data_IF_189345246889
#
_entry.id   IF_189345246889
#
_cell.length_a   1.000
_cell.length_b   1.000
_cell.length_c   1.000
_cell.angle_alpha   90.00
_cell.angle_beta   90.00
_cell.angle_gamma   90.00
#
_symmetry.space_group_name_H-M   'P 1'
#
loop_
_entity.id
_entity.type
_entity.pdbx_description
1 polymer ?
#
# COMPACT_ATOMS: atom_id res chain seq x y z
N UNK A 1 -3.54 82.18 13.05
CA UNK A 1 -5.05 81.51 13.42
C UNK A 1 -4.04 79.64 12.86
N UNK A 2 -3.32 79.33 13.68
CA UNK A 2 -3.07 77.55 14.05
C UNK A 2 -3.53 76.87 13.99
N UNK A 3 -3.70 76.25 12.50
CA UNK A 3 -4.45 74.58 12.12
C UNK A 3 -2.64 73.46 12.10
N UNK A 4 -3.02 73.19 13.01
CA UNK A 4 -1.84 71.94 13.39
C UNK A 4 -1.76 70.94 12.15
N UNK A 5 -0.49 70.85 11.55
CA UNK A 5 -0.34 69.74 10.47
C UNK A 5 -0.21 68.20 12.04
N UNK A 6 -1.00 67.20 11.65
CA UNK A 6 -1.03 65.87 12.51
C UNK A 6 -0.25 65.03 11.96
N UNK A 7 0.70 64.56 12.00
CA UNK A 7 1.74 63.37 11.60
C UNK A 7 1.27 62.19 11.98
N UNK A 8 0.55 61.38 10.87
CA UNK A 8 0.05 59.95 11.42
C UNK A 8 1.25 59.07 11.29
N UNK A 9 2.11 58.59 12.30
CA UNK A 9 2.85 57.69 12.16
C UNK A 9 2.78 56.57 12.12
N UNK A 10 2.68 55.71 10.57
CA UNK A 10 2.29 54.82 10.49
C UNK A 10 2.92 53.29 10.93
N UNK A 11 2.73 52.89 11.84
CA UNK A 11 3.57 51.76 12.28
C UNK A 11 3.32 50.50 11.53
N UNK A 12 4.02 50.17 10.45
CA UNK A 12 3.39 48.92 9.89
C UNK A 12 3.78 47.88 10.71
N UNK A 13 2.98 47.13 11.16
CA UNK A 13 2.98 45.39 11.83
C UNK A 13 3.05 44.70 10.51
N UNK A 14 4.32 44.15 10.75
CA UNK A 14 4.72 43.38 10.14
C UNK A 14 4.41 41.93 10.41
N UNK A 15 3.11 41.53 10.51
CA UNK A 15 2.60 39.93 11.03
C UNK A 15 3.76 39.54 10.29
N UNK A 16 4.49 38.81 11.13
CA UNK A 16 5.53 37.18 10.68
C UNK A 16 4.49 36.53 10.89
N UNK A 17 4.21 35.78 9.83
CA UNK A 17 3.20 34.71 9.98
C UNK A 17 4.06 33.75 10.14
N UNK A 18 4.84 33.62 11.53
CA UNK A 18 5.34 31.86 11.41
C UNK A 18 4.59 31.23 11.62
N UNK A 19 4.25 30.59 9.68
CA UNK A 19 3.70 28.94 10.08
C UNK A 19 4.88 27.86 10.58
N UNK A 20 4.57 27.82 11.82
CA UNK A 20 5.39 26.60 12.38
C UNK A 20 4.39 25.48 11.97
N UNK A 21 4.20 24.71 10.82
CA UNK A 21 4.32 23.41 9.99
C UNK A 21 5.33 22.96 10.86
N UNK A 22 5.15 22.80 12.48
CA UNK A 22 5.52 21.50 12.88
C UNK A 22 4.88 20.27 12.75
N UNK A 23 4.55 19.78 11.86
CA UNK A 23 3.98 18.71 11.73
C UNK A 23 5.19 17.56 11.49
N UNK A 24 5.81 17.06 12.92
CA UNK A 24 6.89 16.08 13.23
C UNK A 24 6.91 15.45 11.75
N UNK A 25 7.83 15.64 11.10
CA UNK A 25 7.59 15.06 9.55
C UNK A 25 8.59 13.64 10.05
N UNK A 26 6.90 12.98 10.19
CA UNK A 26 7.32 11.45 10.30
C UNK A 26 8.27 10.77 9.21
N UNK A 27 8.86 9.58 9.11
CA UNK A 27 9.95 9.81 8.24
C UNK A 27 9.30 8.94 6.93
N UNK A 28 8.12 7.78 7.53
CA UNK A 28 7.09 7.59 6.54
C UNK A 28 5.84 8.29 6.28
N UNK A 29 5.76 9.82 5.81
CA UNK A 29 4.46 10.66 6.17
C UNK A 29 4.58 11.23 4.41
N UNK A 30 5.12 10.74 3.62
CA UNK A 30 4.79 11.59 2.24
C UNK A 30 4.15 10.25 1.13
N UNK A 31 3.41 11.37 0.36
CA UNK A 31 2.77 10.68 -0.40
C UNK A 31 2.65 9.31 -0.79
N UNK A 32 3.94 8.70 -1.46
CA UNK A 32 4.52 7.44 -1.34
C UNK A 32 4.22 6.49 -0.40
N UNK A 33 4.43 6.77 0.55
CA UNK A 33 4.70 5.68 1.73
C UNK A 33 2.72 5.75 1.54
N UNK A 34 1.91 6.41 1.20
CA UNK A 34 0.34 6.46 1.50
C UNK A 34 -0.32 5.81 0.22
N UNK A 35 0.44 5.51 -0.60
CA UNK A 35 -0.10 4.93 -1.80
C UNK A 35 -0.64 3.68 -1.58
N UNK A 36 -0.31 2.95 -0.77
CA UNK A 36 -1.09 1.62 -0.62
C UNK A 36 -2.28 1.84 0.96
N UNK A 37 -2.19 2.69 1.22
CA UNK A 37 -3.20 2.85 2.56
C UNK A 37 -5.05 2.31 2.00
N UNK A 38 -5.42 2.55 0.94
CA UNK A 38 -6.40 1.62 0.34
C UNK A 38 -6.85 0.23 1.25
N UNK A 39 -5.54 -0.63 0.89
CA UNK A 39 -5.96 -1.86 1.74
C UNK A 39 -5.41 -1.78 3.30
N UNK A 40 -5.31 -0.65 4.05
CA UNK A 40 -5.69 -1.15 5.33
C UNK A 40 -7.25 -0.79 5.81
N UNK A 41 -7.37 -1.70 6.60
CA UNK A 41 -8.68 -2.33 7.08
C UNK A 41 -8.49 -4.07 8.00
N UNK A 42 -9.74 -4.42 8.17
CA UNK A 42 -10.27 -5.32 8.38
C UNK A 42 -10.93 -5.89 7.18
N UNK A 43 -10.90 -6.81 6.81
CA UNK A 43 -11.82 -7.79 5.95
C UNK A 43 -12.07 -8.89 5.97
N UNK A 44 -13.36 -9.46 5.29
CA UNK A 44 -14.27 -10.30 4.47
C UNK A 44 -13.70 -10.55 3.53
N UNK A 45 -12.84 -11.59 2.91
CA UNK A 45 -11.99 -12.01 1.36
C UNK A 45 -13.47 -13.20 0.85
N UNK A 46 -14.01 -12.35 -0.21
CA UNK A 46 -14.36 -13.57 -1.08
C UNK A 46 -13.79 -13.93 -2.09
N UNK A 47 -14.12 -15.37 -2.74
CA UNK A 47 -13.76 -15.38 -3.85
C UNK A 47 -14.60 -14.82 -5.17
N UNK A 48 -14.65 -15.10 -6.57
CA UNK A 48 -15.24 -14.46 -7.56
C UNK A 48 -16.51 -15.02 -7.64
N UNK A 49 -17.07 -16.58 -6.53
CA UNK A 49 -18.30 -16.80 -6.57
C UNK A 49 -19.32 -16.49 -5.38
N UNK A 50 -18.37 -15.20 -4.83
CA UNK A 50 -18.99 -15.18 -3.62
C UNK A 50 -19.06 -16.09 -2.44
N UNK A 51 -17.96 -16.45 -2.53
CA UNK A 51 -17.76 -17.67 -1.12
C UNK A 51 -16.50 -16.88 -0.13
N UNK A 52 -16.78 -16.90 1.12
CA UNK A 52 -15.61 -16.65 2.47
C UNK A 52 -14.60 -17.44 1.65
N UNK A 53 -13.43 -16.93 1.45
CA UNK A 53 -11.93 -17.87 1.51
C UNK A 53 -11.26 -17.45 2.90
N UNK A 54 -11.59 -16.32 3.29
CA UNK A 54 -10.73 -15.95 5.11
C UNK A 54 -11.07 -14.35 4.88
N UNK A 55 -10.39 -14.12 6.14
CA UNK A 55 -10.35 -13.07 6.76
C UNK A 55 -8.83 -12.28 6.59
N UNK A 56 -8.60 -11.25 6.80
CA UNK A 56 -7.18 -10.55 6.58
C UNK A 56 -7.28 -9.22 7.44
N UNK A 57 -6.60 -8.78 8.38
CA UNK A 57 -6.08 -7.79 9.18
C UNK A 57 -4.70 -7.30 8.54
N UNK A 58 -5.16 -5.61 7.91
CA UNK A 58 -3.72 -5.13 7.64
C UNK A 58 -3.83 -3.45 8.18
N UNK A 59 -2.91 -3.57 9.04
CA UNK A 59 -2.45 -2.77 10.35
C UNK A 59 -0.86 -1.65 9.52
N UNK A 60 -0.81 -0.55 10.22
CA UNK A 60 0.37 0.08 10.06
C UNK A 60 1.09 -0.26 11.23
N UNK A 61 2.82 -0.12 11.36
CA UNK A 61 3.54 -0.17 12.44
C UNK A 61 4.24 0.90 12.15
N UNK A 62 5.32 0.90 12.92
CA UNK A 62 6.45 1.85 13.08
C UNK A 62 6.19 2.80 12.30
N UNK A 63 5.55 3.61 12.89
CA UNK A 63 4.93 5.28 12.43
C UNK A 63 4.60 5.50 10.89
N UNK A 64 3.95 4.46 10.47
CA UNK A 64 3.85 4.67 8.99
C UNK A 64 4.00 3.71 8.00
N UNK A 65 5.71 3.23 8.16
CA UNK A 65 6.62 2.50 7.72
C UNK A 65 6.71 1.53 7.29
N UNK A 66 5.85 0.21 7.85
CA UNK A 66 5.24 -1.17 7.32
C UNK A 66 3.88 -1.17 7.59
N UNK A 67 2.93 -1.75 6.22
CA UNK A 67 2.04 -2.54 6.43
C UNK A 67 2.25 -4.06 6.74
N UNK A 68 1.49 -4.06 8.06
CA UNK A 68 1.17 -5.79 8.42
C UNK A 68 -0.37 -6.10 8.01
N UNK A 69 0.02 -7.57 7.41
CA UNK A 69 -0.76 -8.06 7.08
C UNK A 69 -1.17 -9.29 7.68
N UNK A 70 -2.47 -9.88 8.38
CA UNK A 70 -2.20 -10.86 9.29
C UNK A 70 -3.71 -11.77 8.38
N UNK A 71 -3.68 -12.85 7.66
CA UNK A 71 -4.08 -13.50 6.85
C UNK A 71 -4.95 -14.80 7.53
N UNK A 72 -6.26 -15.25 7.61
CA UNK A 72 -6.44 -16.08 7.80
C UNK A 72 -7.22 -16.86 7.22
N UNK A 73 -6.91 -18.28 6.41
CA UNK A 73 -7.84 -18.96 5.38
C UNK A 73 -9.12 -19.54 6.40
N UNK A 74 -9.73 -19.99 5.38
CA UNK A 74 -11.61 -20.72 5.58
C UNK A 74 -10.65 -22.06 5.55
N UNK A 75 -9.34 -22.52 4.73
CA UNK A 75 -8.59 -23.43 4.55
C UNK A 75 -7.80 -24.09 5.37
N UNK A 76 -7.63 -23.08 6.02
CA UNK A 76 -6.46 -23.48 6.99
C UNK A 76 -4.83 -22.98 6.97
N UNK A 77 -4.41 -22.38 5.46
CA UNK A 77 -3.20 -21.85 5.61
C UNK A 77 -3.43 -20.53 5.94
N UNK A 78 -2.84 -20.20 7.02
CA UNK A 78 -2.37 -18.54 7.80
C UNK A 78 -1.38 -18.48 7.55
N UNK A 79 -1.25 -16.57 6.89
CA UNK A 79 0.06 -15.93 6.95
C UNK A 79 0.66 -14.45 7.14
N UNK A 80 0.80 -14.28 6.85
CA UNK A 80 1.40 -12.81 7.00
C UNK A 80 2.62 -12.40 5.83
N UNK A 81 1.94 -10.61 5.52
CA UNK A 81 3.23 -10.02 5.00
C UNK A 81 3.62 -8.69 5.73
N UNK A 82 4.87 -8.01 5.88
CA UNK A 82 5.42 -7.02 5.43
C UNK A 82 5.42 -6.29 4.41
N UNK A 83 5.03 -5.03 4.11
CA UNK A 83 5.20 -4.04 2.91
C UNK A 83 5.47 -2.93 3.43
N UNK A 84 6.28 -2.34 2.45
CA UNK A 84 7.19 -1.56 3.01
C UNK A 84 7.96 -0.30 1.80
N UNK A 85 7.54 0.78 1.66
CA UNK A 85 8.57 1.74 0.54
C UNK A 85 9.69 2.23 0.92
N UNK A 86 10.58 1.78 0.03
CA UNK A 86 11.92 2.39 -0.04
C UNK A 86 12.10 3.03 -1.04
N UNK A 87 13.05 4.29 0.04
CA UNK A 87 12.58 5.77 -0.95
C UNK A 87 14.49 5.79 -1.65
N UNK A 88 14.84 5.01 -1.44
CA UNK A 88 16.78 4.18 -2.04
C UNK A 88 15.96 4.16 -3.11
N UNK A 89 15.57 3.51 -3.55
CA UNK A 89 15.14 2.78 -5.49
C UNK A 89 13.50 2.98 -5.84
N UNK A 90 13.04 3.96 -4.66
CA UNK A 90 11.35 4.43 -4.88
C UNK A 90 10.42 3.50 -5.21
N UNK A 91 10.35 1.72 -4.58
CA UNK A 91 9.77 1.12 -4.79
C UNK A 91 9.15 0.88 -3.97
N UNK A 92 7.87 -0.05 -3.98
CA UNK A 92 6.93 -0.97 -2.79
C UNK A 92 7.41 -2.18 -2.56
N UNK A 93 7.83 -3.11 -1.62
CA UNK A 93 8.45 -4.45 -1.46
C UNK A 93 7.71 -5.01 -0.77
N UNK A 94 7.76 -6.22 -0.62
CA UNK A 94 6.97 -7.23 0.07
C UNK A 94 7.55 -8.62 0.26
N UNK A 95 7.28 -8.83 1.79
CA UNK A 95 7.31 -10.14 2.24
C UNK A 95 6.57 -11.08 2.80
N UNK A 96 6.20 -11.88 2.18
CA UNK A 96 5.34 -12.81 2.63
C UNK A 96 5.23 -13.97 3.18
N UNK A 97 5.36 -14.50 4.36
CA UNK A 97 5.55 -15.95 4.62
C UNK A 97 3.94 -16.58 4.85
N UNK A 98 4.28 -17.82 5.35
CA UNK A 98 2.74 -19.14 5.87
C UNK A 98 3.29 -19.76 6.85
N UNK A 99 1.99 -20.42 7.26
CA UNK A 99 2.38 -21.76 7.90
C UNK A 99 2.72 -22.97 7.12
N UNK A 100 2.70 -23.29 5.90
CA UNK A 100 3.43 -24.22 4.91
C UNK A 100 4.71 -23.96 5.05
N UNK A 101 5.34 -23.18 5.35
CA UNK A 101 6.97 -22.67 4.78
C UNK A 101 6.91 -22.09 4.15
N UNK A 102 5.94 -21.61 2.81
CA UNK A 102 6.38 -20.53 1.72
C UNK A 102 6.28 -19.61 1.98
N UNK A 103 6.95 -18.79 1.16
CA UNK A 103 7.67 -16.91 1.30
C UNK A 103 8.08 -16.92 -0.37
N UNK A 104 6.95 -15.88 -0.10
CA UNK A 104 7.36 -14.56 -1.63
C UNK A 104 7.66 -13.34 -1.33
N UNK A 105 8.87 -12.99 -1.91
CA UNK A 105 9.57 -11.55 -1.83
C UNK A 105 8.73 -10.80 -3.45
N UNK A 106 8.22 -9.62 -2.92
CA UNK A 106 7.98 -8.96 -4.44
C UNK A 106 8.35 -7.41 -4.24
N UNK A 107 8.59 -6.89 -5.28
CA UNK A 107 8.99 -5.31 -5.51
C UNK A 107 7.77 -5.02 -6.53
N UNK A 108 7.65 -3.69 -6.58
CA UNK A 108 6.98 -3.00 -8.01
C UNK A 108 6.97 -1.54 -7.70
N UNK A 109 5.42 -1.26 -7.54
CA UNK A 109 5.00 0.53 -7.62
C UNK A 109 3.59 0.61 -8.05
N UNK A 110 3.39 1.80 -7.30
CA UNK A 110 1.97 2.13 -7.51
C UNK A 110 1.84 3.00 -9.07
N UNK A 111 1.13 1.97 -10.07
CA UNK A 111 0.46 2.30 -11.75
C UNK A 111 -0.53 2.31 -11.50
N UNK A 112 -1.20 3.56 -12.17
CA UNK A 112 -2.55 3.87 -12.58
C UNK A 112 -3.53 3.49 -11.35
N UNK A 113 -3.54 3.85 -10.01
CA UNK A 113 -4.08 3.84 -9.23
C UNK A 113 -4.46 2.16 -8.53
N UNK A 114 -3.41 1.43 -9.29
CA UNK A 114 -3.26 0.19 -8.66
C UNK A 114 -1.64 0.00 -7.81
N UNK A 115 -1.82 -1.06 -6.56
CA UNK A 115 -0.27 -1.48 -6.16
C UNK A 115 0.00 -2.93 -7.23
N UNK A 116 1.09 -3.07 -8.13
CA UNK A 116 1.66 -3.83 -8.38
C UNK A 116 2.92 -4.42 -8.14
N UNK A 117 2.94 -5.42 -7.36
CA UNK A 117 4.62 -6.12 -7.11
C UNK A 117 5.10 -7.50 -8.22
N UNK A 118 5.82 -7.31 -8.32
CA UNK A 118 6.27 -8.53 -8.91
C UNK A 118 7.69 -9.68 -8.04
N UNK A 119 7.82 -10.75 -7.83
CA UNK A 119 9.08 -11.24 -7.76
C UNK A 119 9.86 -11.38 -8.80
N UNK A 120 11.29 -12.06 -8.59
CA UNK A 120 12.19 -12.01 -9.46
C UNK A 120 11.97 -13.49 -10.02
N UNK A 121 12.49 -13.42 -11.07
CA UNK A 121 12.28 -14.80 -12.18
C UNK A 121 12.75 -16.47 -11.48
N UNK A 122 11.64 -17.08 -11.24
CA UNK A 122 11.69 -18.68 -10.50
C UNK A 122 12.14 -19.60 -11.64
N UNK A 123 12.65 -20.55 -11.24
CA UNK A 123 13.10 -21.26 -11.47
C UNK A 123 11.82 -22.53 -11.20
N UNK A 124 10.91 -23.17 -12.32
CA UNK A 124 9.72 -23.92 -12.10
C UNK A 124 10.24 -25.04 -13.30
N UNK A 125 9.28 -25.98 -13.08
CA UNK A 125 9.45 -27.35 -13.57
C UNK A 125 9.35 -27.54 -15.46
N UNK A 126 8.24 -26.26 -15.38
CA UNK A 126 7.88 -26.27 -16.47
C UNK A 126 8.29 -24.68 -17.39
N UNK A 127 9.26 -24.47 -16.49
CA UNK A 127 10.35 -23.54 -17.05
C UNK A 127 10.29 -22.00 -16.64
N UNK A 128 11.24 -20.74 -16.57
CA UNK A 128 10.85 -19.92 -15.69
C UNK A 128 9.85 -19.18 -15.94
N UNK A 129 9.22 -18.26 -14.41
CA UNK A 129 8.30 -17.42 -14.52
C UNK A 129 8.26 -16.72 -13.67
N UNK A 130 7.28 -15.57 -13.38
CA UNK A 130 7.49 -14.57 -12.32
C UNK A 130 6.00 -14.65 -11.82
N UNK A 131 5.73 -14.08 -10.08
CA UNK A 131 4.28 -14.11 -9.76
C UNK A 131 4.02 -12.23 -10.06
N UNK A 132 3.14 -11.99 -10.22
CA UNK A 132 2.62 -10.57 -10.24
C UNK A 132 1.50 -11.02 -9.03
N UNK A 133 1.06 -9.75 -8.10
CA UNK A 133 0.24 -9.69 -7.60
C UNK A 133 -0.38 -8.18 -7.36
N UNK A 134 -1.49 -7.73 -7.68
CA UNK A 134 -1.91 -6.65 -8.25
C UNK A 134 -3.13 -6.32 -7.28
N UNK A 135 -3.28 -5.17 -6.54
CA UNK A 135 -4.41 -4.61 -5.73
C UNK A 135 -4.77 -3.46 -6.24
N UNK A 136 -6.13 -3.38 -6.32
CA UNK A 136 -6.86 -2.37 -7.14
C UNK A 136 -8.36 -2.31 -6.00
N UNK A 137 -8.42 -0.90 -5.71
CA UNK A 137 -9.11 0.02 -5.08
C UNK A 137 -10.54 -0.07 -5.62
N UNK A 138 -11.66 -0.50 -5.17
CA UNK A 138 -12.80 -0.41 -6.37
C UNK A 138 -14.09 0.48 -5.57
N UNK A 139 -14.75 0.96 -6.77
CA UNK A 139 -15.52 2.71 -5.87
C UNK A 139 -16.20 1.77 -4.87
N UNK A 140 -16.85 0.84 -4.56
CA UNK A 140 -17.60 0.30 -3.41
C UNK A 140 -16.42 0.20 -2.20
N UNK A 141 -15.80 0.78 -2.53
CA UNK A 141 -14.44 0.84 -1.06
C UNK A 141 -13.75 -0.61 -1.03
N UNK A 142 -14.63 -1.70 -1.89
CA UNK A 142 -13.47 -2.78 -1.63
C UNK A 142 -11.93 -2.66 -2.24
N UNK A 143 -11.54 -3.98 -1.96
CA UNK A 143 -9.73 -3.97 -2.55
C UNK A 143 -10.35 -5.51 -3.85
N UNK A 144 -9.46 -5.49 -4.91
CA UNK A 144 -9.66 -6.99 -5.63
C UNK A 144 -8.06 -6.76 -5.47
N UNK A 145 -7.24 -8.22 -4.81
CA UNK A 145 -6.04 -8.37 -5.13
C UNK A 145 -6.24 -9.78 -6.06
N UNK A 146 -5.41 -9.80 -7.19
CA UNK A 146 -5.09 -10.48 -7.90
C UNK A 146 -3.78 -11.09 -8.47
N UNK A 147 -3.70 -12.29 -7.98
CA UNK A 147 -2.76 -13.19 -8.32
C UNK A 147 -2.21 -13.89 -9.59
N UNK A 148 -1.46 -13.72 -10.43
CA UNK A 148 -0.75 -14.17 -11.68
C UNK A 148 0.70 -15.14 -11.90
N UNK A 149 0.57 -16.04 -12.66
CA UNK A 149 1.79 -16.36 -12.50
C UNK A 149 2.19 -15.85 -14.39
N UNK A 150 2.95 -15.42 -14.61
CA UNK A 150 3.87 -15.10 -15.89
C UNK A 150 5.39 -15.85 -16.30
N UNK A 151 4.95 -16.06 -17.50
CA UNK A 151 6.40 -16.65 -18.28
C UNK A 151 7.48 -15.55 -18.34
N UNK A 152 8.98 -15.69 -18.11
CA UNK A 152 9.67 -14.73 -18.70
C UNK A 152 9.25 -13.83 -19.53
N UNK A 153 9.08 -14.18 -20.83
CA UNK A 153 8.77 -13.40 -22.00
C UNK A 153 7.00 -12.31 -21.38
N UNK A 154 6.39 -12.47 -20.33
CA UNK A 154 5.57 -11.36 -20.05
C UNK A 154 4.02 -12.02 -20.35
N UNK A 155 4.08 -13.84 -20.90
CA UNK A 155 3.12 -14.07 -21.17
C UNK A 155 2.43 -14.91 -19.85
N UNK A 156 0.46 -14.66 -20.01
CA UNK A 156 0.38 -15.08 -18.70
C UNK A 156 0.07 -16.55 -18.63
N UNK A 157 0.95 -17.43 -17.61
CA UNK A 157 0.13 -18.62 -17.45
C UNK A 157 -0.89 -18.50 -16.62
N UNK A 158 -1.56 -18.65 -15.34
CA UNK A 158 -2.37 -18.59 -14.80
C UNK A 158 -3.16 -17.66 -14.07
N UNK A 159 -4.38 -17.59 -13.48
CA UNK A 159 -4.83 -16.85 -12.35
C UNK A 159 -4.28 -17.93 -11.36
N UNK A 160 -3.78 -17.66 -10.13
CA UNK A 160 -3.57 -18.57 -9.17
C UNK A 160 -4.45 -18.28 -7.74
N UNK A 161 -4.78 -16.85 -7.76
CA UNK A 161 -5.89 -16.24 -6.88
C UNK A 161 -6.66 -15.29 -7.14
N UNK A 162 -7.83 -14.85 -6.90
CA UNK A 162 -8.47 -13.65 -7.13
C UNK A 162 -9.29 -13.50 -6.01
N UNK A 163 -9.50 -12.37 -4.96
CA UNK A 163 -9.56 -12.25 -3.80
C UNK A 163 -10.78 -10.89 -3.70
N UNK A 164 -11.51 -10.90 -3.78
CA UNK A 164 -12.10 -9.76 -3.15
C UNK A 164 -12.66 -9.48 -1.72
N UNK A 165 -11.72 -8.31 -1.17
CA UNK A 165 -11.62 -7.68 0.14
C UNK A 165 -12.51 -7.25 0.27
N UNK A 166 -13.88 -7.17 1.33
CA UNK A 166 -14.95 -6.41 1.73
C UNK A 166 -14.76 -5.87 2.98
N UNK A 167 -14.90 -4.87 3.18
CA UNK A 167 -14.45 -4.27 4.92
C UNK A 167 -15.73 -5.03 5.88
N UNK A 168 -15.09 -5.80 7.08
CA UNK A 168 -16.85 -5.71 7.84
C UNK A 168 -16.99 -4.66 8.51
#
# INVERSE_FOLDING_TARGET
MNKLILFFLIVSFNQIIAQTNDKKLCACCTDNYSEFDFWVGNWTVYDVNGIVVGSNKITKLYDNCVLREEWSSSSGNNGTSNNYYNSTDNTWNQIWVDNSGFSLVLKGNFIDGKMILKSDILKGQNGNYYNQITWTPNNDGSVTQLWEYFKEDGSLIQEAFKGIYKKD
#
